data_IF_590528005521
#
_entry.id   IF_590528005521
#
_cell.length_a   1.000
_cell.length_b   1.000
_cell.length_c   1.000
_cell.angle_alpha   90.00
_cell.angle_beta   90.00
_cell.angle_gamma   90.00
#
_symmetry.space_group_name_H-M   'P 1'
#
loop_
_entity.id
_entity.type
_entity.pdbx_description
1 polymer ?
#
# COMPACT_ATOMS: atom_id res chain seq x y z
N UNK A 1 -12.96 -10.24 22.09
CA UNK A 1 -12.87 -8.35 21.02
C UNK A 1 -13.65 -8.73 19.81
N UNK A 2 -14.57 -7.75 19.76
CA UNK A 2 -15.39 -7.83 18.32
C UNK A 2 -15.13 -7.45 16.76
N UNK A 3 -14.08 -8.07 16.19
CA UNK A 3 -13.41 -7.91 15.09
C UNK A 3 -14.34 -7.10 14.40
N UNK A 4 -14.28 -5.76 13.97
CA UNK A 4 -14.86 -4.78 13.23
C UNK A 4 -14.37 -5.31 11.45
N UNK A 5 -15.16 -4.98 10.75
CA UNK A 5 -15.23 -5.44 9.54
C UNK A 5 -15.83 -4.07 8.80
N UNK A 6 -14.69 -3.87 7.64
CA UNK A 6 -14.94 -2.54 7.08
C UNK A 6 -14.13 -2.85 5.54
N UNK A 7 -16.09 -2.94 4.58
CA UNK A 7 -15.84 -3.10 3.12
C UNK A 7 -16.11 -1.42 2.25
N UNK A 8 -15.27 -1.53 1.42
CA UNK A 8 -15.06 -0.13 0.75
C UNK A 8 -14.63 -0.84 -0.46
N UNK A 9 -15.86 0.55 -1.26
CA UNK A 9 -15.88 0.10 -2.96
C UNK A 9 -14.78 0.38 -3.92
N UNK A 10 -13.63 0.25 -3.24
CA UNK A 10 -12.02 0.44 -4.44
C UNK A 10 -12.29 -0.45 -5.55
N UNK A 11 -11.99 -0.07 -6.69
CA UNK A 11 -11.91 -0.65 -7.80
C UNK A 11 -10.64 -0.55 -8.40
N UNK A 12 -10.54 -1.47 -9.39
CA UNK A 12 -9.49 -1.19 -10.22
C UNK A 12 -8.66 -0.03 -10.86
N UNK A 13 -9.33 0.30 -11.35
CA UNK A 13 -9.49 2.35 -10.94
C UNK A 13 -8.85 3.16 -10.59
N UNK A 14 -9.34 2.60 -8.68
CA UNK A 14 -8.88 3.15 -7.29
C UNK A 14 -7.06 2.90 -7.62
N UNK A 15 -6.63 1.41 -7.89
CA UNK A 15 -5.79 1.16 -8.26
C UNK A 15 -4.44 1.58 -9.28
N UNK A 16 -5.09 1.95 -10.49
CA UNK A 16 -4.50 2.45 -11.29
C UNK A 16 -4.17 3.65 -10.71
N UNK A 17 -5.43 4.54 -10.25
CA UNK A 17 -5.02 5.69 -9.67
C UNK A 17 -3.95 6.11 -8.37
N UNK A 18 -4.21 5.31 -7.71
CA UNK A 18 -3.09 5.07 -6.40
C UNK A 18 -1.91 5.19 -6.61
N UNK A 19 -1.50 4.01 -7.62
CA UNK A 19 -0.19 3.52 -8.10
C UNK A 19 0.82 5.41 -9.05
N UNK A 20 -0.28 5.43 -9.44
CA UNK A 20 0.40 6.57 -10.24
C UNK A 20 0.92 7.99 -9.71
N UNK A 21 -0.03 7.84 -8.24
CA UNK A 21 -0.05 9.24 -7.39
C UNK A 21 0.81 8.81 -6.29
N UNK A 22 1.30 7.59 -5.85
CA UNK A 22 2.88 7.42 -5.27
C UNK A 22 3.76 7.26 -6.46
N UNK A 23 3.91 6.48 -7.66
CA UNK A 23 4.83 6.90 -8.21
C UNK A 23 5.41 8.36 -8.82
N UNK A 24 4.25 9.18 -8.60
CA UNK A 24 4.89 10.65 -9.07
C UNK A 24 5.36 11.21 -7.54
N UNK A 25 5.28 10.42 -6.67
CA UNK A 25 6.11 10.70 -5.47
C UNK A 25 7.57 9.98 -5.02
N UNK A 26 7.81 9.04 -6.23
CA UNK A 26 8.98 8.39 -5.89
C UNK A 26 8.77 7.55 -4.87
N UNK A 27 7.82 6.84 -4.97
CA UNK A 27 7.49 5.76 -4.07
C UNK A 27 8.14 4.52 -4.92
N UNK A 28 8.91 3.79 -3.53
CA UNK A 28 9.50 2.45 -3.80
C UNK A 28 8.94 1.09 -3.58
N UNK A 29 8.86 -0.40 -3.54
CA UNK A 29 8.25 -1.34 -4.06
C UNK A 29 6.89 -0.95 -2.72
N UNK A 30 6.98 -0.53 -1.73
CA UNK A 30 6.31 -0.78 -0.48
C UNK A 30 4.90 0.36 -1.02
N UNK A 31 5.30 1.21 -1.87
CA UNK A 31 4.25 2.30 -2.39
C UNK A 31 3.50 2.17 -3.22
N UNK A 32 4.32 1.49 -4.19
CA UNK A 32 4.06 0.82 -5.94
C UNK A 32 2.71 -0.20 -5.72
N UNK A 33 3.13 -1.19 -4.49
CA UNK A 33 1.77 -2.19 -4.34
C UNK A 33 0.59 -1.43 -4.23
N UNK A 34 0.36 -0.52 -3.92
CA UNK A 34 -0.99 0.56 -4.08
C UNK A 34 -1.67 0.12 -2.90
N UNK A 35 -3.26 -0.49 -3.22
CA UNK A 35 -4.17 -1.17 -2.07
C UNK A 35 -3.87 -3.04 -1.98
N UNK A 36 -3.88 -3.65 -0.73
CA UNK A 36 -4.31 -4.72 -0.73
C UNK A 36 -5.62 -4.93 -0.61
N UNK A 37 -5.90 -6.26 -1.24
CA UNK A 37 -7.30 -6.73 -1.20
C UNK A 37 -8.00 -6.59 0.58
N UNK A 38 -7.11 -6.75 1.46
CA UNK A 38 -7.20 -7.19 2.93
C UNK A 38 -6.34 -6.34 3.37
N UNK A 39 -6.35 -5.37 4.67
CA UNK A 39 -5.24 -4.27 5.36
C UNK A 39 -6.16 -4.19 6.40
N UNK A 40 -5.47 -3.90 7.88
CA UNK A 40 -5.40 -3.87 8.96
C UNK A 40 -6.07 -2.16 9.03
N UNK A 41 -6.05 -1.96 10.24
CA UNK A 41 -6.12 -0.38 10.49
C UNK A 41 -6.56 -0.71 12.21
N UNK A 42 -5.24 0.46 12.46
CA UNK A 42 -5.16 -0.08 14.14
C UNK A 42 -5.86 1.32 14.64
N UNK A 43 -6.80 0.95 15.32
CA UNK A 43 -7.41 2.22 16.16
C UNK A 43 -8.16 2.22 17.44
N UNK A 44 -7.87 2.96 17.95
CA UNK A 44 -8.18 2.92 19.75
C UNK A 44 -7.71 1.56 20.25
N UNK A 45 -6.95 0.96 20.11
CA UNK A 45 -6.56 -0.44 20.45
C UNK A 45 -7.04 -1.67 19.93
N UNK A 46 -8.41 -0.81 18.81
CA UNK A 46 -8.36 -2.55 18.05
C UNK A 46 -7.89 -2.72 16.94
N UNK A 47 -8.01 -3.44 16.06
CA UNK A 47 -7.47 -3.70 14.07
C UNK A 47 -9.11 -3.99 14.08
N UNK A 48 -9.29 -3.30 12.96
CA UNK A 48 -10.31 -3.29 12.09
C UNK A 48 -9.36 -3.83 11.01
N UNK A 49 -10.40 -4.87 10.04
CA UNK A 49 -9.88 -5.11 8.90
C UNK A 49 -10.30 -4.59 7.82
N UNK A 50 -9.48 -3.89 6.82
CA UNK A 50 -10.32 -3.57 5.80
C UNK A 50 -10.44 -4.19 4.63
N UNK A 51 -11.24 -4.66 3.95
CA UNK A 51 -11.70 -5.40 3.06
C UNK A 51 -11.90 -5.04 1.23
N UNK A 52 -11.50 -4.97 0.19
CA UNK A 52 -11.80 -4.07 -0.78
C UNK A 52 -12.22 -5.27 -1.61
N UNK A 53 -13.31 -5.68 -2.22
CA UNK A 53 -13.79 -7.14 -2.82
C UNK A 53 -14.03 -6.78 -4.19
N UNK A 54 -13.92 -5.53 -4.73
CA UNK A 54 -14.05 -4.74 -6.20
C UNK A 54 -12.95 -4.21 -6.66
N UNK A 55 -11.38 -4.50 -5.95
CA UNK A 55 -9.98 -4.29 -6.52
C UNK A 55 -9.60 -4.71 -7.89
N UNK A 56 -10.51 -5.61 -8.30
CA UNK A 56 -10.14 -6.52 -9.65
C UNK A 56 -11.08 -6.17 -10.42
N UNK A 57 -12.26 -5.92 -10.19
CA UNK A 57 -13.16 -4.83 -10.96
C UNK A 57 -12.89 -3.55 -11.60
N UNK A 58 -13.57 -3.07 -13.30
CA UNK A 58 -13.34 -2.30 -13.89
C UNK A 58 -14.54 -0.87 -13.20
N UNK A 59 -14.84 0.09 -12.87
CA UNK A 59 -15.74 0.78 -12.60
C UNK A 59 -17.12 0.83 -13.41
N UNK A 60 -16.14 0.45 -14.85
CA UNK A 60 -17.29 0.73 -16.30
C UNK A 60 -18.21 -0.79 -15.74
N UNK A 61 -17.95 -2.04 -15.74
CA UNK A 61 -17.98 -2.94 -15.58
C UNK A 61 -19.03 -3.50 -14.44
N UNK A 62 -18.81 -2.53 -13.32
CA UNK A 62 -19.91 -2.41 -12.16
C UNK A 62 -20.95 -1.48 -12.62
N UNK A 63 -20.80 -0.78 -13.53
CA UNK A 63 -22.47 0.36 -14.24
C UNK A 63 -22.83 -0.47 -14.94
N UNK A 64 -22.18 -1.31 -16.01
CA UNK A 64 -22.97 -1.97 -16.81
C UNK A 64 -24.05 -3.77 -16.22
N UNK A 65 -23.61 -3.90 -14.69
CA UNK A 65 -23.90 -4.79 -13.74
C UNK A 65 -25.24 -3.98 -13.54
N UNK A 66 -25.13 -2.16 -13.11
CA UNK A 66 -26.14 -1.34 -12.55
C UNK A 66 -27.29 -1.56 -13.40
N UNK A 67 -26.46 -1.45 -14.95
CA UNK A 67 -27.96 -0.99 -15.96
C UNK A 67 -28.74 -1.88 -15.92
N UNK A 68 -27.68 -3.38 -16.36
CA UNK A 68 -28.60 -4.69 -16.31
C UNK A 68 -29.64 -4.70 -15.74
N UNK A 69 -29.20 -4.31 -14.19
CA UNK A 69 -30.42 -4.23 -13.11
C UNK A 69 -31.55 -3.25 -12.98
N UNK A 70 -31.03 -2.48 -13.72
CA UNK A 70 -32.33 -0.99 -13.86
C UNK A 70 -31.87 0.00 -12.53
N UNK A 71 -30.48 -0.34 -11.48
CA UNK A 71 -29.86 -0.02 -10.71
C UNK A 71 -29.31 1.75 -10.95
N UNK A 72 -30.23 3.01 -10.29
CA UNK A 72 -29.72 4.16 -10.81
C UNK A 72 -28.32 4.21 -9.43
N UNK A 73 -27.73 5.01 -10.29
CA UNK A 73 -26.14 5.28 -9.01
C UNK A 73 -26.36 7.37 -8.81
N UNK A 74 -25.77 7.82 -8.01
CA UNK A 74 -25.92 9.06 -7.68
C UNK A 74 -23.94 9.11 -8.47
N UNK A 75 -24.26 10.35 -9.33
CA UNK A 75 -22.88 11.19 -9.55
C UNK A 75 -22.39 12.12 -8.82
N UNK A 76 -21.15 12.17 -8.02
CA UNK A 76 -20.99 13.03 -6.95
C UNK A 76 -20.64 13.86 -8.13
N UNK A 77 -20.90 15.34 -8.06
CA UNK A 77 -20.00 16.32 -8.61
C UNK A 77 -19.00 16.97 -8.63
N UNK A 78 -17.97 16.12 -7.42
CA UNK A 78 -16.78 16.76 -6.94
C UNK A 78 -16.05 15.45 -8.17
N UNK A 79 -16.40 14.41 -8.59
CA UNK A 79 -15.60 13.42 -9.28
C UNK A 79 -14.93 14.28 -10.93
N UNK A 80 -15.56 15.03 -11.01
CA UNK A 80 -15.36 16.30 -12.34
C UNK A 80 -14.12 17.08 -11.95
N UNK A 81 -13.83 17.81 -10.57
CA UNK A 81 -13.15 18.88 -10.08
C UNK A 81 -11.77 18.78 -10.03
N UNK A 82 -11.18 19.13 -11.31
CA UNK A 82 -9.34 19.36 -11.13
C UNK A 82 -8.78 20.05 -10.21
N UNK A 83 -9.76 20.76 -9.07
CA UNK A 83 -8.89 20.64 -7.83
C UNK A 83 -8.15 19.58 -7.36
N UNK A 84 -8.68 18.17 -6.93
CA UNK A 84 -8.43 17.04 -6.46
C UNK A 84 -7.40 16.65 -7.61
N UNK A 85 -6.42 15.73 -6.90
CA UNK A 85 -5.54 15.12 -7.03
C UNK A 85 -5.66 14.06 -8.59
N UNK A 86 -6.74 13.24 -7.59
CA UNK A 86 -7.35 11.75 -8.28
C UNK A 86 -7.68 12.30 -9.76
N UNK A 87 -8.71 13.40 -10.04
CA UNK A 87 -9.06 13.78 -10.85
C UNK A 87 -7.88 14.39 -12.07
N UNK A 88 -7.28 14.84 -11.61
CA UNK A 88 -6.07 14.95 -12.75
C UNK A 88 -5.15 13.52 -13.46
N UNK A 89 -5.17 12.74 -12.11
CA UNK A 89 -4.66 11.40 -12.26
C UNK A 89 -5.43 10.84 -13.61
N UNK A 90 -6.85 10.64 -13.60
CA UNK A 90 -7.54 10.08 -14.25
C UNK A 90 -7.46 10.35 -15.76
N UNK A 91 -7.29 11.43 -16.21
CA UNK A 91 -6.96 12.22 -17.24
C UNK A 91 -6.05 11.92 -17.56
N UNK A 92 -4.99 11.52 -17.25
CA UNK A 92 -3.39 11.65 -17.32
C UNK A 92 -3.47 9.40 -18.02
N UNK A 93 -4.64 9.04 -16.73
CA UNK A 93 -4.70 7.15 -17.70
C UNK A 93 -5.27 6.98 -18.76
N UNK A 94 -5.85 8.62 -19.35
CA UNK A 94 -6.38 8.40 -20.80
C UNK A 94 -5.43 8.54 -21.80
N UNK A 95 -4.62 9.31 -21.49
CA UNK A 95 -3.25 9.46 -22.45
C UNK A 95 -2.44 8.37 -22.67
N UNK A 96 -2.03 7.56 -21.33
CA UNK A 96 -1.35 6.79 -20.78
C UNK A 96 -1.97 5.38 -21.88
N UNK A 97 -2.96 5.19 -21.58
CA UNK A 97 -3.62 4.49 -22.78
C UNK A 97 -3.50 4.06 -24.14
N UNK A 98 -3.60 5.40 -24.69
CA UNK A 98 -2.84 5.50 -26.29
C UNK A 98 -1.54 5.48 -26.49
N UNK A 99 -0.82 5.23 -25.24
CA UNK A 99 0.80 4.58 -25.22
C UNK A 99 0.72 3.16 -25.05
N UNK A 100 -0.40 2.31 -24.71
CA UNK A 100 -0.67 1.42 -24.24
C UNK A 100 -0.46 0.75 -22.74
N UNK A 101 -0.32 1.51 -22.42
CA UNK A 101 -0.30 1.73 -20.81
C UNK A 101 -1.65 1.82 -20.26
N UNK A 102 -2.70 0.74 -19.83
CA UNK A 102 -4.04 1.67 -19.48
C UNK A 102 -3.73 0.83 -17.85
N UNK A 103 -4.77 1.47 -17.27
CA UNK A 103 -5.11 0.77 -15.96
C UNK A 103 -5.18 -0.69 -15.64
N UNK A 104 -5.47 -1.81 -16.68
CA UNK A 104 -5.28 -3.10 -16.12
C UNK A 104 -3.66 -3.10 -16.30
N UNK A 105 -2.72 -2.75 -17.09
CA UNK A 105 -1.44 -3.37 -16.79
C UNK A 105 -0.67 -2.39 -15.55
N UNK A 106 -1.03 -0.95 -15.83
CA UNK A 106 -0.65 -0.68 -14.18
C UNK A 106 -1.21 -1.12 -12.62
N UNK A 107 -2.44 -1.80 -13.09
CA UNK A 107 -2.88 -2.89 -11.70
C UNK A 107 -2.12 -3.60 -11.48
N UNK A 108 -1.96 -4.65 -12.77
CA UNK A 108 -1.12 -6.05 -12.95
C UNK A 108 0.66 -5.24 -12.17
N UNK A 109 1.14 -4.42 -12.44
CA UNK A 109 2.29 -4.01 -11.92
C UNK A 109 2.20 -3.71 -10.49
N UNK A 110 1.40 -3.08 -10.29
CA UNK A 110 1.26 -3.28 -8.89
C UNK A 110 0.87 -4.26 -7.96
N UNK A 111 0.22 -5.07 -8.39
CA UNK A 111 -0.26 -6.85 -7.94
C UNK A 111 1.16 -7.29 -7.75
N UNK A 112 2.34 -7.12 -8.99
CA UNK A 112 3.59 -7.54 -8.55
C UNK A 112 4.54 -6.98 -7.96
N UNK A 113 4.47 -5.70 -7.65
CA UNK A 113 5.14 -4.72 -6.61
C UNK A 113 4.43 -5.47 -5.21
N UNK A 114 2.95 -5.85 -5.16
CA UNK A 114 2.44 -6.53 -3.64
C UNK A 114 3.25 -7.66 -3.17
N UNK A 115 3.82 -8.48 -4.42
CA UNK A 115 3.98 -9.98 -4.43
C UNK A 115 5.54 -9.66 -4.04
N UNK A 116 6.55 -8.56 -4.81
CA UNK A 116 7.90 -8.09 -3.87
C UNK A 116 7.66 -7.70 -2.81
N UNK A 117 6.95 -7.27 -2.36
CA UNK A 117 6.72 -6.81 -0.48
C UNK A 117 6.59 -7.77 0.16
N UNK A 118 5.45 -8.65 -0.30
CA UNK A 118 5.66 -9.74 0.45
C UNK A 118 6.77 -10.53 0.70
N UNK A 119 6.95 -11.18 -0.33
CA UNK A 119 8.35 -11.63 -0.19
C UNK A 119 9.69 -10.96 0.67
N UNK A 120 9.49 -9.65 0.48
CA UNK A 120 10.94 -8.93 0.97
C UNK A 120 10.45 -8.88 2.68
N UNK A 121 9.04 -8.76 3.05
CA UNK A 121 8.84 -8.50 4.77
C UNK A 121 8.49 -10.09 4.87
N UNK A 122 8.69 -11.01 4.55
CA UNK A 122 8.88 -12.31 4.96
C UNK A 122 10.35 -12.79 4.99
N UNK A 123 11.39 -12.60 4.47
CA UNK A 123 12.21 -12.25 4.46
C UNK A 123 13.29 -11.46 5.79
N UNK A 124 12.68 -10.20 5.70
CA UNK A 124 12.87 -9.65 6.99
C UNK A 124 12.15 -9.80 8.24
N UNK A 125 11.20 -10.51 8.04
CA UNK A 125 10.91 -11.52 9.72
C UNK A 125 11.84 -12.61 9.85
N UNK A 126 11.87 -13.39 8.59
CA UNK A 126 12.78 -14.60 9.30
C UNK A 126 14.42 -13.84 9.18
N UNK A 127 14.41 -13.22 9.38
CA UNK A 127 15.69 -12.49 9.94
C UNK A 127 15.67 -12.13 11.50
N UNK A 128 14.57 -11.84 11.73
CA UNK A 128 14.04 -11.11 13.16
C UNK A 128 14.07 -12.43 13.84
N UNK A 129 13.33 -13.58 13.10
CA UNK A 129 13.41 -14.71 14.17
C UNK A 129 14.36 -15.20 14.45
N UNK A 130 15.41 -15.28 13.98
CA UNK A 130 17.04 -15.73 14.27
C UNK A 130 18.16 -14.69 14.57
N UNK A 131 17.81 -13.90 14.29
CA UNK A 131 18.66 -12.67 14.55
C UNK A 131 18.77 -11.20 15.74
N UNK A 132 17.32 -11.38 15.86
CA UNK A 132 16.47 -9.87 16.70
C UNK A 132 15.53 -10.91 18.00
N UNK A 133 15.87 -9.89 18.75
CA UNK A 133 15.08 -9.94 19.93
C UNK A 133 14.37 -8.98 20.61
N UNK A 134 13.57 -9.15 21.26
CA UNK A 134 12.97 -7.79 22.52
C UNK A 134 13.17 -7.74 23.70
N UNK A 135 13.63 -7.34 23.94
CA UNK A 135 14.14 -6.96 25.46
C UNK A 135 13.53 -5.42 26.06
N UNK A 136 12.84 -5.56 27.24
CA UNK A 136 11.63 -4.70 28.12
C UNK A 136 11.59 -3.67 27.07
N UNK A 137 11.12 -3.66 26.02
CA UNK A 137 10.21 -2.83 24.68
C UNK A 137 11.15 -2.83 24.03
N UNK A 138 12.53 -2.81 23.98
CA UNK A 138 13.48 -2.51 23.06
C UNK A 138 13.12 -3.46 21.66
N UNK A 139 13.99 -3.03 20.36
CA UNK A 139 14.34 -4.33 19.55
C UNK A 139 15.72 -4.02 19.34
N UNK A 140 16.07 -5.34 19.48
CA UNK A 140 17.83 -6.05 19.30
C UNK A 140 18.06 -6.82 18.22
N UNK A 141 19.70 -6.33 17.21
CA UNK A 141 19.67 -7.30 16.09
C UNK A 141 20.86 -7.57 16.86
N UNK A 142 21.68 -8.70 16.25
CA UNK A 142 22.89 -8.92 15.90
C UNK A 142 23.62 -8.12 15.14
N UNK A 143 24.70 -7.43 15.55
CA UNK A 143 25.18 -6.62 14.52
C UNK A 143 26.13 -7.37 13.09
N UNK A 144 27.02 -8.00 13.41
CA UNK A 144 27.24 -8.69 12.34
C UNK A 144 26.35 -9.38 10.95
N UNK A 145 25.20 -10.36 11.61
CA UNK A 145 24.52 -10.25 10.65
C UNK A 145 23.69 -9.37 9.99
N UNK A 146 23.14 -8.63 11.38
CA UNK A 146 22.28 -6.91 10.01
C UNK A 146 23.41 -6.51 9.05
N UNK A 147 24.10 -6.26 9.57
CA UNK A 147 25.83 -5.39 8.91
C UNK A 147 25.51 -5.87 7.53
N UNK A 148 25.69 -7.56 7.02
CA UNK A 148 25.46 -7.90 5.65
C UNK A 148 24.21 -8.06 5.10
N UNK A 149 22.92 -7.58 6.04
CA UNK A 149 22.22 -7.87 4.91
C UNK A 149 21.99 -6.54 3.77
N UNK A 150 21.28 -6.97 2.30
CA UNK A 150 20.65 -6.40 1.85
C UNK A 150 19.97 -4.53 2.29
N UNK A 151 20.11 -3.76 1.49
CA UNK A 151 19.79 -2.37 2.49
C UNK A 151 18.02 -1.95 2.37
N UNK A 152 17.52 -2.81 1.81
CA UNK A 152 16.18 -2.38 1.73
C UNK A 152 15.40 -3.52 3.24
N UNK A 153 16.37 -4.66 2.77
CA UNK A 153 15.92 -5.14 4.22
C UNK A 153 16.60 -4.77 5.63
N UNK A 154 17.80 -4.26 5.66
CA UNK A 154 17.85 -2.87 6.81
C UNK A 154 16.62 -2.26 7.01
N UNK A 155 16.03 -1.24 5.78
CA UNK A 155 15.44 -0.40 5.89
C UNK A 155 14.00 -0.86 6.04
N UNK A 156 13.54 -2.17 6.19
CA UNK A 156 12.44 -2.59 6.58
C UNK A 156 12.61 -3.06 7.89
N UNK A 157 13.77 -3.44 8.58
CA UNK A 157 14.03 -4.00 9.69
C UNK A 157 13.82 -2.76 10.94
N UNK A 158 14.57 -1.98 10.42
CA UNK A 158 14.70 -0.26 11.60
C UNK A 158 13.46 0.07 11.25
N UNK A 159 12.44 0.18 10.74
CA UNK A 159 10.86 1.00 10.12
C UNK A 159 9.92 -0.13 10.61
N UNK A 160 10.46 -1.28 10.96
CA UNK A 160 9.56 -2.21 11.90
C UNK A 160 9.80 -2.06 13.31
N UNK A 161 11.15 -1.66 13.86
CA UNK A 161 12.02 -1.27 14.96
C UNK A 161 11.22 0.13 15.58
N UNK A 162 11.54 0.70 14.61
CA UNK A 162 11.10 2.27 15.21
C UNK A 162 9.65 2.31 15.60
N UNK A 163 8.58 1.86 14.50
CA UNK A 163 7.34 2.00 14.69
C UNK A 163 7.01 1.22 16.02
N UNK A 164 7.55 0.39 16.35
CA UNK A 164 7.32 -0.51 17.32
C UNK A 164 8.00 0.01 18.85
N UNK A 165 8.90 0.64 18.69
CA UNK A 165 9.35 1.03 19.91
C UNK A 165 8.67 2.69 20.39
N UNK A 166 8.28 3.40 18.99
CA UNK A 166 7.27 4.79 19.26
C UNK A 166 5.95 4.65 19.37
N UNK A 167 5.47 3.02 19.41
CA UNK A 167 4.30 3.32 19.42
C UNK A 167 3.19 3.88 18.25
N UNK A 168 4.12 4.13 16.73
CA UNK A 168 3.44 4.93 15.99
C UNK A 168 2.68 4.21 14.76
N UNK A 169 1.75 4.79 15.05
CA UNK A 169 0.91 4.25 13.53
C UNK A 169 1.08 4.12 12.15
N UNK A 170 2.19 5.26 12.06
CA UNK A 170 2.64 5.61 10.40
C UNK A 170 4.18 5.15 10.51
N UNK A 171 4.24 4.03 9.60
CA UNK A 171 6.06 3.91 9.06
C UNK A 171 6.36 5.05 9.42
N UNK A 172 7.81 5.16 9.78
CA UNK A 172 8.76 6.51 9.52
C UNK A 172 8.96 6.28 7.51
N UNK A 173 9.62 7.72 7.32
CA UNK A 173 9.82 8.61 6.35
C UNK A 173 10.95 7.79 5.83
N UNK A 174 11.40 7.01 4.23
CA UNK A 174 12.70 6.69 3.88
C UNK A 174 13.80 7.49 4.29
N UNK A 175 13.52 8.57 4.36
CA UNK A 175 15.26 9.95 4.74
C UNK A 175 15.17 9.56 6.18
N UNK A 176 14.48 9.29 7.13
CA UNK A 176 14.26 9.07 8.37
C UNK A 176 15.53 7.52 8.80
N UNK A 177 14.46 6.85 8.02
CA UNK A 177 15.67 5.37 8.45
C UNK A 177 16.87 5.74 7.44
N UNK A 178 17.36 6.17 6.57
CA UNK A 178 18.69 6.65 5.76
C UNK A 178 20.12 6.94 6.59
N UNK A 179 19.01 7.83 7.59
CA UNK A 179 19.79 8.91 8.09
C UNK A 179 20.61 7.95 9.18
N UNK A 180 19.08 7.06 9.88
CA UNK A 180 19.68 6.19 10.90
C UNK A 180 20.90 4.80 10.76
N UNK A 181 20.44 4.99 9.40
CA UNK A 181 21.77 3.74 8.59
C UNK A 181 23.08 4.41 8.74
N UNK A 182 23.28 5.39 8.37
CA UNK A 182 24.65 6.37 8.04
C UNK A 182 24.98 6.65 9.37
N UNK A 183 24.55 6.57 10.56
CA UNK A 183 24.86 6.79 11.40
C UNK A 183 25.70 6.17 12.66
#
# INVERSE_FOLDING_TARGET
PSSALLITGHTLDDQAETFLMRLRRGSGVDGLSSMAERSYLSFGGDDIMIFRPLLKFERETLRDVLNFHEVKWLEDPTNSDDSFERVRVRKLLTSFAELGLDKTKISKTASLMQSAKTALNHFAFDFYEKFGSCMYGDIIFDFEEFSNLPLDIKRRLLAAAQQWVSSQKYRPRLSQIDALLAS
#
